data_IF_591259257699
#
_entry.id   IF_591259257699
#
_cell.length_a   1.000
_cell.length_b   1.000
_cell.length_c   1.000
_cell.angle_alpha   90.00
_cell.angle_beta   90.00
_cell.angle_gamma   90.00
#
_symmetry.space_group_name_H-M   'P 1'
#
loop_
_entity.id
_entity.type
_entity.pdbx_description
1 polymer ?
#
# COMPACT_ATOMS: atom_id res chain seq x y z
N UNK A 1 -9.08 13.04 26.89
CA UNK A 1 -8.35 14.01 26.34
C UNK A 1 -7.33 13.06 27.57
N UNK A 2 -6.32 12.19 26.90
CA UNK A 2 -5.34 11.50 28.03
C UNK A 2 -4.26 11.22 26.88
N UNK A 3 -2.98 12.15 27.52
CA UNK A 3 -1.63 12.25 26.64
C UNK A 3 -1.03 11.91 27.41
N UNK A 4 0.57 11.47 26.44
CA UNK A 4 1.60 10.72 27.03
C UNK A 4 1.79 9.02 27.34
N UNK A 5 2.00 8.69 26.20
CA UNK A 5 2.16 6.54 26.39
C UNK A 5 3.04 6.87 25.92
N UNK A 6 4.59 5.86 26.46
CA UNK A 6 5.37 6.16 25.00
C UNK A 6 5.40 4.70 23.89
N UNK A 7 4.40 4.48 23.96
CA UNK A 7 4.00 3.19 22.92
C UNK A 7 3.06 3.42 21.78
N UNK A 8 2.94 4.65 21.54
CA UNK A 8 2.08 5.23 20.67
C UNK A 8 3.05 5.40 19.30
N UNK A 9 3.53 4.05 18.34
CA UNK A 9 3.41 4.00 17.05
C UNK A 9 3.42 4.79 15.63
N UNK A 10 2.03 5.83 16.62
CA UNK A 10 1.93 6.44 15.18
C UNK A 10 1.77 8.12 15.17
N UNK A 11 3.52 8.37 14.79
CA UNK A 11 3.00 9.53 14.21
C UNK A 11 5.20 9.35 13.44
N UNK A 12 5.16 9.44 12.42
CA UNK A 12 6.13 10.08 11.11
C UNK A 12 7.72 9.99 11.59
N UNK A 13 8.57 9.11 10.61
CA UNK A 13 9.89 9.64 10.43
C UNK A 13 9.57 11.32 9.09
N UNK A 14 10.09 12.32 9.57
CA UNK A 14 10.15 13.02 9.47
C UNK A 14 10.77 13.50 7.97
N UNK A 15 10.99 13.77 6.83
CA UNK A 15 12.01 14.25 5.44
C UNK A 15 13.31 13.68 5.41
N UNK A 16 12.89 12.57 4.19
CA UNK A 16 13.25 11.92 3.17
C UNK A 16 12.65 12.02 1.85
N UNK A 17 13.34 12.59 0.82
CA UNK A 17 13.17 12.08 -0.66
C UNK A 17 12.24 10.60 -0.86
N UNK A 18 10.77 10.55 -1.01
CA UNK A 18 9.97 10.13 -1.67
C UNK A 18 10.77 8.97 -2.31
N UNK A 19 11.23 9.38 -3.49
CA UNK A 19 12.23 8.50 -4.63
C UNK A 19 12.97 7.79 -4.33
N UNK A 20 14.09 8.35 -3.15
CA UNK A 20 15.13 7.22 -2.68
C UNK A 20 14.89 6.39 -2.01
N UNK A 21 13.98 6.89 -1.09
CA UNK A 21 13.54 6.15 0.73
C UNK A 21 12.84 4.67 -0.21
N UNK A 22 11.53 5.18 -0.75
CA UNK A 22 10.60 4.08 -1.16
C UNK A 22 10.60 3.15 -1.94
N UNK A 23 11.90 2.70 -2.57
CA UNK A 23 11.98 1.05 -3.17
C UNK A 23 12.49 0.25 -2.23
N UNK A 24 13.38 0.90 -0.82
CA UNK A 24 13.87 0.12 -0.27
C UNK A 24 12.72 -0.09 0.96
N UNK A 25 11.89 0.93 1.32
CA UNK A 25 11.06 1.01 2.39
C UNK A 25 9.79 0.29 1.57
N UNK A 26 9.38 0.35 0.51
CA UNK A 26 8.33 -1.10 -0.21
C UNK A 26 8.87 -2.24 0.13
N UNK A 27 9.78 -2.66 -0.42
CA UNK A 27 10.50 -3.91 -0.18
C UNK A 27 10.14 -5.08 0.93
N UNK A 28 10.84 -3.40 2.01
CA UNK A 28 10.90 -3.99 3.58
C UNK A 28 9.62 -4.38 4.42
N UNK A 29 8.65 -3.00 3.78
CA UNK A 29 6.87 -2.91 4.21
C UNK A 29 6.15 -4.32 3.70
N UNK A 30 6.54 -4.50 2.40
CA UNK A 30 5.38 -5.60 1.60
C UNK A 30 6.18 -6.78 2.15
N UNK A 31 7.42 -6.72 1.88
CA UNK A 31 7.70 -8.38 2.95
C UNK A 31 7.23 -8.69 4.10
N UNK A 32 7.51 -7.35 5.52
CA UNK A 32 7.15 -7.43 6.43
C UNK A 32 5.19 -7.71 6.72
N UNK A 33 4.79 -6.84 5.72
CA UNK A 33 3.21 -7.27 5.44
C UNK A 33 2.68 -8.43 5.17
N UNK A 34 3.45 -9.21 4.02
CA UNK A 34 3.47 -10.44 4.14
C UNK A 34 3.93 -11.89 5.32
N UNK A 35 4.49 -11.01 5.96
CA UNK A 35 5.08 -11.66 6.63
C UNK A 35 4.37 -12.17 8.11
N UNK A 36 3.47 -10.61 8.13
CA UNK A 36 2.25 -10.63 9.49
C UNK A 36 1.09 -10.92 9.01
N UNK A 37 0.76 -11.20 7.40
CA UNK A 37 -0.44 -11.64 7.06
C UNK A 37 -0.33 -13.29 6.83
N UNK A 38 1.04 -13.56 6.40
CA UNK A 38 1.48 -14.99 6.77
C UNK A 38 1.17 -15.57 8.03
N UNK A 39 1.47 -14.67 9.22
CA UNK A 39 1.80 -15.54 10.77
C UNK A 39 0.20 -15.30 11.20
N UNK A 40 -0.64 -14.52 10.64
CA UNK A 40 -2.23 -14.32 10.89
C UNK A 40 -2.62 -15.71 10.51
N UNK A 41 -2.20 -16.15 9.28
CA UNK A 41 -3.34 -16.93 8.18
C UNK A 41 -2.17 -18.57 8.99
N UNK A 42 -0.89 -18.83 9.48
CA UNK A 42 -0.15 -19.85 9.83
C UNK A 42 -1.02 -19.71 11.37
N UNK A 43 -1.29 -18.97 12.20
CA UNK A 43 -2.42 -18.54 13.07
C UNK A 43 -3.33 -19.82 13.14
N UNK A 44 -4.59 -19.49 11.87
CA UNK A 44 -5.72 -20.13 11.81
C UNK A 44 -5.31 -21.77 10.68
N UNK A 45 -3.90 -21.85 10.81
CA UNK A 45 -4.10 -23.29 9.88
C UNK A 45 -3.63 -23.12 8.42
N UNK A 46 -3.34 -21.37 8.22
CA UNK A 46 -3.59 -21.65 6.73
C UNK A 46 -2.27 -21.20 6.01
N UNK A 47 -2.27 -21.66 4.71
CA UNK A 47 -1.14 -21.36 4.33
C UNK A 47 -0.49 -19.87 3.79
N UNK A 48 0.44 -19.11 3.27
CA UNK A 48 0.37 -17.95 3.09
C UNK A 48 0.02 -17.18 1.85
N UNK A 49 -0.73 -17.94 0.72
CA UNK A 49 -0.90 -18.14 -0.66
C UNK A 49 -2.24 -18.61 -0.39
N UNK A 50 -3.10 -18.27 0.84
CA UNK A 50 -4.63 -18.72 0.76
C UNK A 50 -5.46 -17.55 0.30
N UNK A 51 -6.30 -18.02 -0.34
CA UNK A 51 -7.67 -16.40 -0.91
C UNK A 51 -8.02 -15.59 0.53
N UNK A 52 -7.72 -15.52 1.85
CA UNK A 52 -7.81 -15.16 2.73
C UNK A 52 -7.01 -14.01 3.62
N UNK A 53 -5.91 -14.29 2.45
CA UNK A 53 -4.64 -13.14 2.24
C UNK A 53 -5.31 -12.18 1.76
N UNK A 54 -5.65 -10.88 2.51
CA UNK A 54 -6.31 -9.43 1.94
C UNK A 54 -5.36 -8.85 1.40
N UNK A 55 -3.87 -9.17 1.32
CA UNK A 55 -2.79 -8.56 0.47
C UNK A 55 -3.40 -8.69 -1.02
N UNK A 56 -3.60 -9.89 -1.38
CA UNK A 56 -3.51 -10.59 -2.88
C UNK A 56 -4.92 -9.65 -2.89
N UNK A 57 -5.72 -9.43 -2.48
CA UNK A 57 -7.39 -9.00 -2.64
C UNK A 57 -6.93 -7.57 -3.41
N UNK A 58 -6.27 -6.68 -2.14
CA UNK A 58 -5.83 -5.51 -2.64
C UNK A 58 -4.79 -5.40 -3.63
N UNK A 59 -4.19 -6.42 -4.21
CA UNK A 59 -3.42 -6.20 -5.38
C UNK A 59 -4.09 -6.56 -6.61
N UNK A 60 -5.17 -8.06 -6.48
CA UNK A 60 -5.89 -7.80 -7.35
C UNK A 60 -7.00 -6.70 -7.47
N UNK A 61 -7.68 -5.95 -7.03
CA UNK A 61 -8.41 -5.05 -7.14
C UNK A 61 -7.41 -3.77 -8.23
N UNK A 62 -6.40 -3.52 -7.31
CA UNK A 62 -6.06 -2.75 -7.86
C UNK A 62 -5.06 -2.57 -9.54
N UNK A 63 -4.84 -4.40 -10.07
CA UNK A 63 -4.24 -4.80 -11.36
C UNK A 63 -5.68 -5.03 -11.97
N UNK A 64 -6.59 -4.96 -11.47
CA UNK A 64 -7.89 -4.82 -12.01
C UNK A 64 -8.45 -3.62 -12.88
N UNK A 65 -8.41 -2.33 -11.61
CA UNK A 65 -8.72 -1.41 -11.97
C UNK A 65 -7.41 -0.72 -13.55
N UNK A 66 -6.21 -1.02 -12.86
CA UNK A 66 -5.39 -0.69 -13.68
C UNK A 66 -5.56 -1.41 -15.10
N UNK A 67 -5.98 -2.31 -15.31
CA UNK A 67 -6.61 -3.24 -16.56
C UNK A 67 -7.96 -2.85 -17.13
N UNK A 68 -8.75 -2.65 -16.69
CA UNK A 68 -9.96 -1.89 -16.79
C UNK A 68 -9.78 -0.39 -17.63
N UNK A 69 -9.01 0.11 -17.07
CA UNK A 69 -8.52 1.96 -17.58
C UNK A 69 -7.55 1.57 -18.72
N UNK A 70 -6.91 0.58 -18.66
CA UNK A 70 -6.12 0.24 -19.87
C UNK A 70 -6.89 -0.30 -21.13
N UNK A 71 -7.31 -1.42 -20.69
CA UNK A 71 -8.90 -2.06 -21.52
C UNK A 71 -9.97 -1.06 -22.27
N UNK A 72 -10.36 0.37 -21.55
CA UNK A 72 -11.30 1.44 -21.56
C UNK A 72 -11.08 2.16 -22.69
N UNK A 73 -9.64 2.55 -22.30
CA UNK A 73 -8.87 3.89 -22.97
C UNK A 73 -7.59 3.81 -23.59
N UNK A 74 -7.33 2.21 -23.90
CA UNK A 74 -5.91 2.33 -23.96
C UNK A 74 -4.75 2.41 -23.32
N UNK A 75 -3.56 2.59 -23.59
CA UNK A 75 -2.28 3.09 -23.38
C UNK A 75 -2.46 4.29 -22.31
N UNK A 76 -3.22 5.40 -23.10
CA UNK A 76 -3.22 6.31 -22.18
C UNK A 76 -4.57 6.09 -21.08
N UNK A 77 -5.49 5.65 -20.79
CA UNK A 77 -6.02 4.92 -19.50
C UNK A 77 -4.80 4.61 -18.86
N UNK A 78 -3.84 3.82 -18.84
CA UNK A 78 -3.08 3.56 -18.03
C UNK A 78 -1.97 4.62 -17.36
N UNK A 79 -1.72 5.39 -18.39
CA UNK A 79 -1.44 6.05 -18.48
C UNK A 79 -2.42 7.96 -16.75
N UNK A 80 -3.09 8.16 -17.50
CA UNK A 80 -4.34 8.83 -17.09
C UNK A 80 -4.22 8.11 -15.34
N UNK A 81 -4.39 6.63 -14.83
CA UNK A 81 -4.76 6.09 -14.14
C UNK A 81 -3.09 6.40 -13.11
N UNK A 82 -2.09 6.09 -13.68
CA UNK A 82 -0.87 6.57 -13.36
C UNK A 82 -0.63 7.78 -12.56
N UNK A 83 -1.16 8.73 -13.44
CA UNK A 83 -1.13 10.17 -13.06
C UNK A 83 -2.27 10.86 -11.81
N UNK A 84 -3.57 10.13 -11.78
CA UNK A 84 -4.27 10.59 -10.90
C UNK A 84 -3.50 9.79 -9.67
N UNK A 85 -2.79 8.62 -9.38
CA UNK A 85 -2.91 8.03 -8.41
C UNK A 85 -1.72 9.09 -7.90
N UNK A 86 -0.78 9.07 -8.45
CA UNK A 86 0.14 10.87 -7.81
C UNK A 86 -0.40 11.51 -7.54
N UNK A 87 -1.48 12.29 -8.15
CA UNK A 87 -2.03 13.69 -7.82
C UNK A 87 -2.97 13.05 -6.32
N UNK A 88 -3.76 11.99 -6.03
CA UNK A 88 -4.38 11.37 -5.30
C UNK A 88 -3.41 11.39 -3.77
N UNK A 89 -2.35 10.45 -4.51
CA UNK A 89 -1.39 10.69 -2.87
C UNK A 89 -0.90 11.66 -2.70
N UNK A 90 -0.64 12.81 -3.69
CA UNK A 90 -0.09 14.23 -2.96
C UNK A 90 -1.19 14.85 -1.84
N UNK A 91 -2.47 14.89 -2.93
CA UNK A 91 -3.37 16.11 -2.34
C UNK A 91 -3.66 15.36 -0.35
N UNK A 92 -3.42 13.50 -0.72
CA UNK A 92 -3.88 13.17 0.90
C UNK A 92 -2.72 13.39 1.50
N UNK A 93 -1.40 13.98 1.07
CA UNK A 93 -0.39 14.18 1.71
C UNK A 93 -0.47 15.11 2.22
N UNK A 94 -0.62 16.16 1.43
CA UNK A 94 -1.06 17.59 2.14
C UNK A 94 -1.80 17.93 2.74
N UNK A 95 -2.96 16.93 2.82
CA UNK A 95 -4.40 17.23 3.69
C UNK A 95 -3.90 16.98 4.95
N UNK A 96 -2.77 15.76 4.95
CA UNK A 96 -2.26 15.36 6.46
C UNK A 96 -1.60 16.03 6.91
N UNK A 97 -1.22 17.17 6.74
CA UNK A 97 -0.45 18.04 7.00
C UNK A 97 -0.92 19.12 7.28
#
# INVERSE_FOLDING_TARGET
>A
VHVSTPEDASSSRYGQSLYSFLPHAYKHNFLNAWRLEAERLKRKGLPALHWRNELIWWYAISALFLLGFSLAFGWLGAIFFLGQSVMAFTLLEIVNY
#
